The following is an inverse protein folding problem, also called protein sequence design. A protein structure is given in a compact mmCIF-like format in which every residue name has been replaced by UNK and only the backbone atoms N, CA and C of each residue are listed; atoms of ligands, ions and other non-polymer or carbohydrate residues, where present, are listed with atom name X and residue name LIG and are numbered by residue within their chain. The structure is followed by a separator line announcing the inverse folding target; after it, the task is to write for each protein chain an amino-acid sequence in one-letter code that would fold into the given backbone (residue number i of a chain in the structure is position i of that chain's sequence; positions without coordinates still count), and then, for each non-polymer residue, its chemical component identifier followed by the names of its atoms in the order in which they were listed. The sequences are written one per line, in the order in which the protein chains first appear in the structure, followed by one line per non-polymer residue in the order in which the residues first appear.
data_IF_157735814305
#
_entry.id   IF_157735814305
#
_cell.length_a   1.000
_cell.length_b   1.000
_cell.length_c   1.000
_cell.angle_alpha   90.00
_cell.angle_beta   90.00
_cell.angle_gamma   90.00
#
_symmetry.space_group_name_H-M   'P 1'
#
loop_
_entity.id
_entity.type
_entity.pdbx_description
1 polymer ?
#
# COMPACT_ATOMS: atom_id res chain seq x y z
N UNK A 1 -19.25 -19.96 -9.48
CA UNK A 1 -20.12 -20.46 -8.45
C UNK A 1 -20.17 -21.36 -8.82
N UNK A 2 -20.13 -22.54 -8.73
CA UNK A 2 -20.02 -23.53 -9.07
C UNK A 2 -20.98 -24.81 -8.42
N UNK A 3 -20.41 -24.91 -7.22
CA UNK A 3 -20.40 -25.51 -5.44
C UNK A 3 -22.44 -25.37 -4.94
N UNK A 4 -22.66 -24.22 -5.15
CA UNK A 4 -23.85 -23.97 -4.74
C UNK A 4 -25.21 -24.02 -5.22
N UNK A 5 -24.36 -23.11 -6.89
CA UNK A 5 -25.60 -23.44 -7.80
C UNK A 5 -26.02 -25.18 -8.19
N UNK A 6 -24.86 -26.41 -8.09
CA UNK A 6 -24.86 -27.45 -8.29
C UNK A 6 -25.98 -28.25 -6.60
N UNK A 7 -25.59 -27.75 -5.67
CA UNK A 7 -26.52 -28.01 -4.16
C UNK A 7 -27.86 -27.83 -4.52
N UNK A 8 -28.51 -26.36 -5.46
CA UNK A 8 -29.85 -26.11 -5.65
C UNK A 8 -30.22 -26.86 -6.53
N UNK A 9 -29.70 -27.15 -7.55
CA UNK A 9 -30.15 -28.17 -8.32
C UNK A 9 -30.39 -29.42 -8.32
N UNK A 10 -29.84 -30.44 -7.04
CA UNK A 10 -30.33 -31.04 -6.44
C UNK A 10 -31.28 -31.28 -5.23
N UNK A 11 -31.55 -29.96 -5.20
CA UNK A 11 -32.75 -29.25 -4.18
C UNK A 11 -32.32 -29.80 -2.67
N UNK A 12 -30.90 -29.96 -2.84
CA UNK A 12 -30.15 -29.80 -1.41
C UNK A 12 -30.12 -28.46 -0.49
N UNK A 13 -30.30 -28.98 0.91
CA UNK A 13 -30.05 -27.12 1.56
C UNK A 13 -28.13 -27.19 1.78
N UNK A 14 -27.44 -26.34 1.32
CA UNK A 14 -26.00 -26.01 1.59
C UNK A 14 -25.73 -25.77 2.85
N UNK A 15 -26.54 -25.53 3.97
CA UNK A 15 -25.98 -25.48 5.25
C UNK A 15 -25.51 -26.80 5.82
N UNK A 16 -26.41 -27.68 5.14
CA UNK A 16 -25.76 -29.18 5.39
C UNK A 16 -24.98 -29.82 5.43
N UNK A 17 -24.10 -28.70 4.24
CA UNK A 17 -22.47 -29.52 3.84
C UNK A 17 -21.83 -28.24 4.35
N UNK A 18 -21.75 -27.29 5.18
CA UNK A 18 -21.13 -26.58 6.21
C UNK A 18 -20.57 -27.05 7.41
N UNK A 19 -18.78 -27.28 7.38
CA UNK A 19 -17.97 -27.71 7.69
C UNK A 19 -18.93 -27.22 9.84
N UNK A 20 -18.39 -28.07 10.81
CA UNK A 20 -18.78 -28.26 11.80
C UNK A 20 -18.27 -26.80 12.41
N UNK A 21 -16.85 -26.44 11.94
CA UNK A 21 -16.24 -25.15 12.74
C UNK A 21 -16.48 -24.02 11.89
N UNK A 22 -17.33 -23.76 11.43
CA UNK A 22 -18.39 -22.47 10.92
C UNK A 22 -19.80 -22.57 11.02
N UNK A 23 -20.50 -23.73 12.05
CA UNK A 23 -21.26 -23.18 12.61
C UNK A 23 -21.48 -22.20 13.86
N UNK A 24 -22.62 -21.85 14.12
CA UNK A 24 -22.72 -20.73 15.07
C UNK A 24 -22.40 -21.11 16.56
N UNK A 25 -22.54 -22.38 17.02
CA UNK A 25 -22.29 -23.01 18.00
C UNK A 25 -20.97 -22.93 18.68
N UNK A 26 -20.09 -23.32 17.19
CA UNK A 26 -18.33 -23.39 17.39
C UNK A 26 -17.64 -22.07 17.47
N UNK A 27 -18.50 -20.84 16.89
CA UNK A 27 -18.48 -19.32 16.63
C UNK A 27 -18.79 -18.89 18.22
N UNK A 28 -19.62 -19.31 18.75
CA UNK A 28 -20.45 -19.02 20.34
C UNK A 28 -18.97 -19.48 21.28
N UNK A 29 -18.42 -21.04 21.06
CA UNK A 29 -17.97 -21.64 21.88
C UNK A 29 -16.65 -20.81 21.85
N UNK A 30 -16.20 -20.50 20.07
CA UNK A 30 -15.01 -19.62 20.67
C UNK A 30 -14.74 -18.42 21.13
N UNK A 31 -15.89 -17.21 21.45
CA UNK A 31 -15.75 -16.29 21.75
C UNK A 31 -16.23 -16.54 23.20
N UNK A 32 -17.23 -17.10 23.72
CA UNK A 32 -17.81 -17.17 24.97
C UNK A 32 -16.52 -16.90 26.02
N UNK A 33 -15.30 -17.13 25.62
CA UNK A 33 -14.18 -16.91 26.58
C UNK A 33 -14.18 -15.55 26.79
N UNK A 34 -13.81 -14.94 27.54
CA UNK A 34 -13.90 -13.15 28.02
C UNK A 34 -12.41 -13.46 27.25
N UNK A 35 -11.78 -12.49 26.51
CA UNK A 35 -10.53 -11.89 25.84
C UNK A 35 -10.37 -10.82 26.91
N UNK A 36 -9.36 -11.25 28.16
CA UNK A 36 -8.63 -9.91 28.81
C UNK A 36 -7.87 -9.39 27.95
N UNK A 37 -7.98 -7.97 27.65
CA UNK A 37 -7.38 -6.66 27.38
C UNK A 37 -5.67 -7.16 27.84
N UNK A 38 -4.86 -7.10 26.94
CA UNK A 38 -3.44 -7.02 27.34
C UNK A 38 -3.19 -6.06 27.85
N UNK A 39 -2.61 -5.88 29.26
CA UNK A 39 -2.21 -4.86 30.14
C UNK A 39 -1.11 -3.72 29.79
N UNK A 40 -0.81 -2.53 29.55
CA UNK A 40 -0.08 -1.53 28.73
C UNK A 40 0.82 -1.80 29.15
N UNK A 41 2.10 -1.57 28.04
CA UNK A 41 3.66 -2.17 28.03
C UNK A 41 4.35 -2.01 29.41
N UNK A 42 4.08 -0.82 29.70
CA UNK A 42 4.41 -0.44 31.32
C UNK A 42 4.48 -1.33 32.09
N UNK A 43 3.32 -2.09 32.47
CA UNK A 43 3.06 -3.66 33.38
C UNK A 43 3.68 -4.59 32.92
N UNK A 44 4.09 -4.68 31.88
CA UNK A 44 4.71 -6.14 31.42
C UNK A 44 6.31 -6.13 32.58
N UNK A 45 6.35 -7.40 32.61
CA UNK A 45 7.30 -7.67 33.48
C UNK A 45 8.70 -7.97 32.36
N UNK A 46 9.52 -7.29 33.07
CA UNK A 46 10.84 -6.97 32.36
C UNK A 46 11.75 -8.30 32.34
N UNK A 47 11.70 -9.16 30.98
CA UNK A 47 12.23 -9.93 30.82
C UNK A 47 13.86 -10.15 30.80
N UNK A 48 14.56 -10.62 30.82
CA UNK A 48 16.32 -10.48 30.79
C UNK A 48 16.48 -11.69 30.07
N UNK A 49 15.31 -11.61 28.50
CA UNK A 49 15.58 -12.55 27.76
C UNK A 49 16.35 -11.70 26.72
N UNK A 50 17.06 -12.55 25.48
CA UNK A 50 17.72 -12.05 24.65
C UNK A 50 16.72 -11.21 23.46
N UNK A 51 17.37 -9.54 23.53
CA UNK A 51 16.48 -8.99 22.51
C UNK A 51 16.00 -9.94 21.17
N UNK A 52 15.24 -9.93 20.70
CA UNK A 52 14.73 -10.58 19.70
C UNK A 52 15.27 -9.13 18.28
N UNK A 53 16.19 -10.28 17.92
CA UNK A 53 16.76 -9.08 16.80
C UNK A 53 16.41 -9.37 15.57
N UNK A 54 15.85 -7.75 14.88
CA UNK A 54 15.44 -7.83 13.62
C UNK A 54 15.52 -8.71 12.64
N UNK A 55 14.46 -9.66 11.51
CA UNK A 55 15.17 -10.15 10.90
C UNK A 55 15.64 -9.50 9.61
N UNK A 56 16.86 -10.07 9.01
CA UNK A 56 17.68 -9.65 8.07
C UNK A 56 16.80 -8.90 6.79
N UNK A 57 17.05 -7.91 7.13
CA UNK A 57 16.52 -7.11 6.30
C UNK A 57 16.57 -7.91 4.58
N UNK A 58 15.83 -8.40 3.57
CA UNK A 58 16.18 -8.66 2.36
C UNK A 58 15.58 -7.82 1.63
N UNK A 59 16.65 -6.98 1.09
CA UNK A 59 16.24 -6.22 -0.51
C UNK A 59 15.28 -7.18 -1.68
N UNK A 60 13.84 -6.77 -1.15
CA UNK A 60 12.56 -7.36 -2.28
C UNK A 60 13.05 -7.21 -3.64
N UNK A 61 12.65 -7.76 -4.70
CA UNK A 61 13.08 -7.55 -6.12
C UNK A 61 11.69 -6.20 -6.24
N UNK A 62 12.73 -5.68 -6.62
CA UNK A 62 12.02 -4.15 -7.37
C UNK A 62 10.95 -4.02 -8.08
N UNK A 63 9.69 -2.95 -8.20
CA UNK A 63 8.92 -3.34 -8.96
C UNK A 63 8.85 -3.76 -10.39
N UNK A 64 8.30 -4.82 -10.92
CA UNK A 64 8.51 -4.73 -12.77
C UNK A 64 8.64 -3.49 -12.91
N UNK A 65 9.19 -3.36 -14.33
CA UNK A 65 9.14 -2.47 -14.95
C UNK A 65 7.65 -2.47 -15.79
N UNK A 66 7.36 -0.77 -15.47
CA UNK A 66 5.85 -0.35 -16.31
C UNK A 66 6.01 -1.35 -18.03
N UNK A 67 6.96 -0.43 -18.50
CA UNK A 67 7.27 -1.14 -19.40
C UNK A 67 8.18 -1.77 -20.44
N UNK A 68 7.35 -2.90 -21.32
CA UNK A 68 8.13 -4.04 -21.48
C UNK A 68 9.70 -3.52 -22.36
N UNK A 69 10.96 -4.27 -22.23
CA UNK A 69 11.76 -4.14 -23.47
C UNK A 69 11.41 -4.67 -24.54
N UNK A 70 11.81 -3.61 -25.50
CA UNK A 70 11.31 -3.73 -27.27
C UNK A 70 12.45 -4.75 -27.71
N UNK A 71 12.13 -6.14 -28.39
CA UNK A 71 13.12 -6.76 -29.12
C UNK A 71 13.65 -6.14 -30.27
N UNK A 72 14.86 -6.55 -31.07
CA UNK A 72 15.54 -5.57 -31.78
C UNK A 72 14.04 -6.19 -33.24
N UNK A 73 14.09 -4.89 -33.75
CA UNK A 73 12.78 -5.01 -35.00
C UNK A 73 11.33 -4.76 -34.52
N UNK A 74 11.38 -4.20 -32.89
CA UNK A 74 10.26 -4.24 -32.70
C UNK A 74 9.79 -2.37 -32.96
N UNK A 75 8.46 -2.09 -33.50
CA UNK A 75 8.34 -0.76 -33.69
C UNK A 75 7.65 -0.38 -32.56
N UNK A 76 8.68 1.06 -32.09
CA UNK A 76 8.24 1.45 -30.87
C UNK A 76 6.77 2.89 -31.70
N UNK A 77 6.03 2.74 -30.82
CA UNK A 77 4.52 3.06 -30.97
C UNK A 77 4.76 4.50 -30.17
N UNK A 78 5.64 5.35 -30.87
CA UNK A 78 5.80 6.93 -30.46
C UNK A 78 5.08 8.11 -30.35
N UNK A 79 3.51 7.60 -30.53
CA UNK A 79 2.67 8.64 -30.27
C UNK A 79 2.14 7.76 -29.10
N UNK A 80 2.33 8.60 -27.53
CA UNK A 80 1.81 8.93 -26.37
C UNK A 80 0.86 9.47 -26.77
N UNK A 81 -0.36 8.91 -26.21
CA UNK A 81 -1.41 9.66 -25.80
C UNK A 81 -2.17 10.85 -25.53
N UNK A 82 -0.86 10.93 -24.77
CA UNK A 82 -0.56 12.25 -23.73
C UNK A 82 -0.68 13.82 -24.56
N UNK A 83 -1.71 14.41 -24.69
CA UNK A 83 -1.60 15.69 -25.44
C UNK A 83 -0.24 16.61 -24.32
N UNK A 84 0.71 17.28 -24.80
CA UNK A 84 1.69 17.95 -24.54
C UNK A 84 0.97 19.32 -24.30
N UNK A 85 1.73 19.65 -22.79
CA UNK A 85 1.11 20.48 -22.00
C UNK A 85 2.05 22.02 -22.54
N UNK A 86 0.89 22.63 -23.57
CA UNK A 86 1.51 23.49 -24.48
C UNK A 86 0.31 24.90 -23.94
N UNK A 87 0.09 24.94 -22.79
CA UNK A 87 -0.85 25.93 -22.24
C UNK A 87 -0.77 25.96 -21.02
N UNK A 88 0.37 25.67 -20.06
CA UNK A 88 0.36 25.63 -18.88
C UNK A 88 1.50 26.60 -18.65
N UNK A 89 1.72 28.03 -18.11
CA UNK A 89 2.32 28.83 -17.79
C UNK A 89 3.19 28.09 -16.68
N UNK A 90 4.71 28.28 -16.62
CA UNK A 90 5.07 27.61 -14.95
C UNK A 90 5.72 29.15 -14.26
N UNK A 91 5.17 29.13 -13.57
CA UNK A 91 5.38 30.26 -11.96
C UNK A 91 6.44 29.22 -11.18
N UNK A 92 7.43 30.50 -11.07
CA UNK A 92 8.81 29.59 -10.03
C UNK A 92 8.33 30.33 -8.56
N UNK A 93 7.84 29.44 -7.80
CA UNK A 93 7.82 29.42 -6.28
C UNK A 93 9.16 30.13 -5.55
N UNK A 94 10.31 30.13 -6.21
CA UNK A 94 11.33 30.85 -5.66
C UNK A 94 11.06 32.15 -5.57
N UNK A 95 11.35 32.90 -7.21
CA UNK A 95 11.09 34.49 -7.57
C UNK A 95 10.18 34.87 -8.03
N UNK A 96 9.11 33.91 -8.13
CA UNK A 96 7.52 34.45 -8.39
C UNK A 96 7.76 34.77 -10.07
N UNK A 97 8.80 34.63 -10.55
CA UNK A 97 8.48 34.89 -12.52
C UNK A 97 7.66 33.32 -13.01
N UNK A 98 7.56 33.76 -14.51
CA UNK A 98 7.08 32.66 -15.41
C UNK A 98 7.73 32.49 -16.17
N UNK A 99 7.58 30.96 -17.07
CA UNK A 99 8.60 30.30 -17.69
C UNK A 99 9.97 29.55 -17.15
N UNK A 100 9.82 29.24 -15.72
CA UNK A 100 10.64 28.55 -15.31
C UNK A 100 9.87 27.83 -13.75
N UNK A 101 10.71 26.56 -13.35
CA UNK A 101 10.39 26.27 -12.29
C UNK A 101 11.88 26.46 -10.63
N UNK A 102 11.70 26.34 -9.51
CA UNK A 102 12.22 26.12 -8.56
C UNK A 102 13.40 25.62 -9.12
N UNK A 103 13.53 24.38 -9.92
CA UNK A 103 14.67 23.52 -9.51
C UNK A 103 15.80 23.61 -11.11
N UNK A 104 14.75 25.07 -11.65
CA UNK A 104 15.88 25.78 -12.88
C UNK A 104 15.86 27.02 -12.76
N UNK A 105 16.16 27.34 -11.23
CA UNK A 105 16.03 29.05 -11.26
C UNK A 105 17.15 29.21 -10.91
N UNK A 106 18.07 30.52 -11.73
CA UNK A 106 19.17 30.67 -11.30
C UNK A 106 19.29 31.84 -10.24
N UNK A 107 18.18 32.73 -9.63
CA UNK A 107 18.18 33.09 -8.59
C UNK A 107 18.36 32.80 -7.21
N UNK A 108 19.60 33.09 -6.20
CA UNK A 108 19.89 32.65 -4.88
C UNK A 108 18.94 33.55 -4.27
N UNK A 109 17.84 33.19 -3.73
CA UNK A 109 17.03 34.58 -2.81
C UNK A 109 17.65 33.68 -1.58
N UNK A 110 18.52 34.64 -0.89
CA UNK A 110 18.87 35.07 0.55
C UNK A 110 17.80 34.35 1.60
N UNK A 111 17.34 33.69 2.33
CA UNK A 111 16.85 33.23 3.08
C UNK A 111 16.82 33.73 4.37
N UNK A 112 16.39 34.88 4.68
CA UNK A 112 16.68 35.26 6.24
C UNK A 112 16.06 34.44 6.50
N UNK A 113 16.82 33.72 7.92
CA UNK A 113 16.28 32.83 8.91
C UNK A 113 15.29 33.49 9.17
N UNK A 114 13.85 33.39 9.46
CA UNK A 114 13.08 34.18 10.65
C UNK A 114 13.08 32.99 11.56
N UNK A 115 14.41 32.66 12.60
CA UNK A 115 13.99 32.22 13.87
C UNK A 115 12.96 31.95 14.46
N UNK A 116 12.08 30.78 14.33
CA UNK A 116 10.35 30.45 15.29
C UNK A 116 11.02 30.25 16.42
N UNK A 117 10.27 31.11 16.77
CA UNK A 117 10.11 31.04 19.02
C UNK A 117 10.12 28.85 19.43
#
# INVERSE_FOLDING_TARGET
MHGMTALLSYNRNHIDFIDSKYKKETFIKAYTPVIYGINEPNMWSKTNGIPIQCPDFKKQRGKPKKKRNLQSGEVRIGRTTKLRRTYVVVRCGKCGLDGHNIATCDKRVVMSRVGKP
#
